data_IF_192370920331
#
_entry.id   IF_192370920331
#
_cell.length_a   1.000
_cell.length_b   1.000
_cell.length_c   1.000
_cell.angle_alpha   90.00
_cell.angle_beta   90.00
_cell.angle_gamma   90.00
#
_symmetry.space_group_name_H-M   'P 1'
#
loop_
_entity.id
_entity.type
_entity.pdbx_description
1 polymer ?
#
# COMPACT_ATOMS: atom_id res chain seq x y z
N UNK A 1 8.98 20.23 -0.01
CA UNK A 1 9.13 20.57 -1.78
C UNK A 1 9.50 19.38 -2.58
N UNK A 2 8.17 18.55 -3.04
CA UNK A 2 8.91 17.68 -3.76
C UNK A 2 8.89 17.48 -4.76
N UNK A 3 10.54 18.37 -5.62
CA UNK A 3 10.90 18.68 -6.71
C UNK A 3 10.46 17.31 -7.64
N UNK A 4 9.81 17.89 -8.78
CA UNK A 4 9.11 16.99 -9.54
C UNK A 4 10.80 16.88 -10.39
N UNK A 5 11.27 15.41 -10.44
CA UNK A 5 12.16 14.69 -11.20
C UNK A 5 11.14 14.37 -12.61
N UNK A 6 11.11 15.20 -13.76
CA UNK A 6 11.07 15.02 -14.30
C UNK A 6 12.10 14.24 -15.66
N UNK A 7 12.35 13.01 -15.98
CA UNK A 7 13.02 12.44 -17.16
C UNK A 7 12.28 13.12 -18.18
N UNK A 8 13.29 13.79 -19.12
CA UNK A 8 12.75 14.37 -20.31
C UNK A 8 13.73 13.01 -21.54
N UNK A 9 12.72 12.63 -22.26
CA UNK A 9 13.03 11.76 -23.12
C UNK A 9 12.87 12.55 -24.62
N UNK A 10 13.62 12.90 -25.32
CA UNK A 10 13.95 13.58 -26.39
C UNK A 10 13.40 12.30 -27.79
N UNK A 11 11.84 12.84 -27.67
CA UNK A 11 11.07 12.30 -28.68
C UNK A 11 10.11 12.07 -28.49
N UNK A 12 8.66 12.60 -28.70
CA UNK A 12 7.16 12.75 -28.18
C UNK A 12 7.78 13.36 -26.57
N UNK A 13 6.53 14.18 -26.72
CA UNK A 13 6.47 15.45 -25.41
C UNK A 13 5.62 14.23 -24.26
N UNK A 14 6.03 13.53 -24.09
CA UNK A 14 4.85 12.85 -22.94
C UNK A 14 5.45 12.81 -21.69
N UNK A 15 4.98 14.20 -20.96
CA UNK A 15 5.82 14.21 -19.37
C UNK A 15 5.48 12.89 -18.28
N UNK A 16 5.96 12.45 -17.78
CA UNK A 16 5.91 10.82 -17.16
C UNK A 16 6.12 11.71 -15.73
N UNK A 17 5.18 11.29 -14.96
CA UNK A 17 5.21 11.41 -13.68
C UNK A 17 6.31 10.56 -12.50
N UNK A 18 7.42 10.46 -12.62
CA UNK A 18 9.06 9.50 -12.27
C UNK A 18 7.98 9.24 -10.78
N UNK A 19 7.89 9.82 -10.01
CA UNK A 19 7.29 9.40 -8.55
C UNK A 19 5.77 8.83 -8.42
N UNK A 20 4.80 8.56 -8.77
CA UNK A 20 3.76 8.34 -9.70
C UNK A 20 4.24 7.13 -10.37
N UNK A 21 4.74 6.49 -10.89
CA UNK A 21 5.07 5.58 -11.67
C UNK A 21 5.85 4.45 -10.92
N UNK A 22 7.24 5.14 -9.92
CA UNK A 22 8.02 3.95 -8.72
C UNK A 22 7.09 3.93 -7.61
N UNK A 23 5.96 4.55 -7.23
CA UNK A 23 5.28 3.99 -6.50
C UNK A 23 4.40 2.55 -7.12
N UNK A 24 3.77 2.76 -7.95
CA UNK A 24 3.26 1.69 -9.15
C UNK A 24 4.04 0.60 -8.59
N UNK A 25 5.05 0.67 -9.35
CA UNK A 25 6.15 -0.30 -9.75
C UNK A 25 6.47 -1.17 -8.10
N UNK A 26 6.47 -0.05 -7.43
CA UNK A 26 6.90 -0.23 -6.05
C UNK A 26 6.05 -1.80 -5.52
N UNK A 27 4.70 -1.43 -5.31
CA UNK A 27 3.30 -1.52 -5.00
C UNK A 27 3.29 -3.17 -5.92
N UNK A 28 3.55 -3.55 -7.08
CA UNK A 28 3.01 -4.71 -7.84
C UNK A 28 4.10 -5.34 -7.52
N UNK A 29 5.82 -5.28 -7.36
CA UNK A 29 6.57 -5.92 -7.15
C UNK A 29 6.71 -6.77 -5.83
N UNK A 30 6.35 -5.95 -4.70
CA UNK A 30 5.57 -6.52 -3.36
C UNK A 30 4.69 -7.02 -3.54
N UNK A 31 3.16 -6.96 -4.12
CA UNK A 31 2.36 -7.91 -4.60
C UNK A 31 2.61 -9.05 -4.82
N UNK A 32 3.86 -9.01 -5.88
CA UNK A 32 4.13 -10.60 -6.55
C UNK A 32 5.29 -10.98 -5.98
N UNK A 33 6.23 -10.64 -4.98
CA UNK A 33 7.25 -10.78 -4.46
C UNK A 33 7.05 -11.53 -2.52
N UNK A 34 5.50 -10.74 -2.34
CA UNK A 34 5.51 -10.93 -1.18
C UNK A 34 3.86 -11.41 -0.81
N UNK A 35 3.19 -10.94 -1.76
CA UNK A 35 1.87 -12.03 -1.48
C UNK A 35 1.62 -13.03 -2.96
N UNK A 36 2.49 -12.85 -4.00
CA UNK A 36 2.32 -13.49 -5.08
C UNK A 36 1.46 -13.36 -5.68
N UNK A 37 0.78 -11.80 -5.48
CA UNK A 37 -0.71 -11.21 -6.34
C UNK A 37 -0.23 -10.18 -6.76
N UNK A 38 -0.03 -9.93 -8.40
CA UNK A 38 0.08 -8.59 -9.26
C UNK A 38 -0.86 -8.00 -8.97
N UNK A 39 -0.88 -6.56 -8.66
CA UNK A 39 -1.99 -5.69 -8.14
C UNK A 39 -2.29 -4.87 -9.52
N UNK A 40 -1.77 -5.07 -10.84
CA UNK A 40 -1.90 -4.72 -11.85
C UNK A 40 -1.66 -2.70 -11.98
N UNK A 41 -1.00 -2.29 -10.49
CA UNK A 41 -1.36 -1.18 -10.64
C UNK A 41 0.45 -0.08 -11.77
N UNK A 42 0.68 -0.72 -12.28
CA UNK A 42 1.82 0.10 -13.59
C UNK A 42 0.82 -0.22 -14.55
N UNK A 43 -0.09 -1.20 -15.11
CA UNK A 43 -1.33 -1.03 -15.53
C UNK A 43 -2.21 0.05 -15.68
N UNK A 44 -2.51 0.11 -14.39
CA UNK A 44 -4.37 0.48 -14.19
C UNK A 44 -3.79 1.53 -13.29
N UNK A 45 -3.65 3.24 -13.83
CA UNK A 45 -3.38 3.98 -13.06
C UNK A 45 -4.52 4.79 -11.83
N UNK A 46 -5.92 3.45 -12.59
CA UNK A 46 -7.34 3.74 -11.76
C UNK A 46 -7.55 3.04 -10.75
N UNK A 47 -6.77 1.78 -10.86
CA UNK A 47 -7.20 0.52 -10.41
C UNK A 47 -7.36 0.90 -8.51
N UNK A 48 -8.53 0.41 -8.36
CA UNK A 48 -9.42 0.86 -6.98
C UNK A 48 -7.75 0.13 -5.96
N UNK A 49 -7.91 -0.10 -6.38
CA UNK A 49 -6.59 -1.19 -5.06
C UNK A 49 -5.45 0.09 -5.38
N UNK A 50 -5.36 0.28 -6.21
CA UNK A 50 -3.72 1.64 -6.02
C UNK A 50 -4.33 2.89 -5.35
N UNK A 51 -5.92 3.03 -6.00
CA UNK A 51 -6.41 4.29 -4.86
C UNK A 51 -6.76 4.32 -3.87
N UNK A 52 -7.11 2.88 -3.46
CA UNK A 52 -7.23 2.71 -2.01
C UNK A 52 -6.03 2.69 -1.40
N UNK A 53 -5.10 2.06 -1.68
CA UNK A 53 -3.32 1.68 -1.22
C UNK A 53 -3.09 3.01 -0.52
N UNK A 54 -3.33 3.96 -1.49
CA UNK A 54 -2.81 5.39 -1.88
C UNK A 54 -3.24 6.39 -0.59
N UNK A 55 -4.67 6.24 -0.04
CA UNK A 55 -5.77 6.85 0.58
C UNK A 55 -5.20 6.57 1.99
N UNK A 56 -4.48 4.85 2.52
CA UNK A 56 -4.77 4.53 3.67
C UNK A 56 -2.67 4.70 3.54
N UNK A 57 -1.81 4.85 2.90
CA UNK A 57 -0.16 4.73 3.12
C UNK A 57 0.89 6.18 1.94
N UNK A 58 -0.20 6.47 1.56
CA UNK A 58 0.04 7.87 0.56
C UNK A 58 -0.72 9.22 1.71
N UNK A 59 -0.55 9.53 2.90
CA UNK A 59 -1.10 10.78 3.15
C UNK A 59 -1.28 12.34 2.49
N UNK A 60 -2.38 12.36 1.69
CA UNK A 60 -2.33 13.77 0.62
C UNK A 60 -0.90 14.75 1.39
N UNK A 61 -0.91 15.44 0.90
CA UNK A 61 -0.07 16.72 1.06
C UNK A 61 -1.15 17.87 1.99
N UNK A 62 -2.41 17.82 2.05
CA UNK A 62 -3.62 18.27 2.94
C UNK A 62 -3.40 17.90 4.15
N UNK A 63 -3.43 16.38 4.09
CA UNK A 63 -3.49 15.51 5.58
C UNK A 63 -1.99 15.82 6.53
N UNK A 64 -0.49 16.38 5.70
CA UNK A 64 0.38 16.60 5.99
C UNK A 64 0.30 17.95 6.83
N UNK A 65 -0.19 18.90 5.96
CA UNK A 65 -0.57 20.25 6.63
C UNK A 65 -1.81 20.29 7.78
N UNK A 66 -2.46 19.02 7.85
CA UNK A 66 -3.54 19.15 8.47
C UNK A 66 -2.77 18.77 9.69
N UNK A 67 -1.74 17.85 9.93
CA UNK A 67 -0.97 17.65 10.83
C UNK A 67 -0.03 18.69 11.23
N UNK A 68 0.32 19.48 10.36
CA UNK A 68 0.79 21.20 10.86
C UNK A 68 0.15 21.75 11.86
N UNK A 69 -1.13 21.70 11.67
CA UNK A 69 -1.83 22.39 12.31
C UNK A 69 -2.37 22.29 13.67
N UNK A 70 -2.19 21.01 13.44
CA UNK A 70 -2.70 19.55 15.20
C UNK A 70 -1.48 20.10 15.97
N UNK A 71 -0.61 20.49 15.10
CA UNK A 71 0.73 21.22 16.20
C UNK A 71 0.29 22.38 16.78
N UNK A 72 -0.52 23.52 16.32
CA UNK A 72 -1.19 24.43 16.58
C UNK A 72 -2.00 24.69 17.33
N UNK A 73 -3.00 23.44 17.19
CA UNK A 73 -4.10 23.18 17.83
C UNK A 73 -4.65 22.78 18.97
N UNK A 74 -5.24 22.78 20.51
CA UNK A 74 -5.41 21.97 21.01
C UNK A 74 -5.80 20.84 21.03
N UNK A 75 -5.64 19.50 21.78
CA UNK A 75 -6.44 18.67 21.06
C UNK A 75 -8.20 17.99 21.37
N UNK A 76 -8.16 18.72 22.39
CA UNK A 76 -9.86 19.03 22.49
C UNK A 76 -10.92 20.11 21.14
N UNK A 77 -10.20 20.67 20.47
CA UNK A 77 -10.87 21.11 19.17
C UNK A 77 -10.56 20.23 18.37
N UNK A 78 -9.69 19.37 18.27
CA UNK A 78 -9.74 18.27 16.77
C UNK A 78 -10.74 16.91 17.42
N UNK A 79 -11.03 17.09 17.99
CA UNK A 79 -12.12 15.51 18.69
C UNK A 79 -13.36 16.40 18.53
N UNK A 80 -13.51 17.27 18.66
CA UNK A 80 -15.01 18.09 18.04
C UNK A 80 -14.35 18.06 16.83
N UNK A 81 -13.81 17.98 15.97
CA UNK A 81 -14.17 18.14 14.62
C UNK A 81 -14.39 16.82 13.97
N UNK A 82 -15.16 16.46 12.96
CA UNK A 82 -15.54 15.39 12.26
C UNK A 82 -14.62 14.98 11.14
N UNK A 83 -13.44 14.93 11.15
CA UNK A 83 -12.45 14.67 10.42
C UNK A 83 -12.95 13.70 9.93
N UNK A 84 -13.75 13.54 8.13
CA UNK A 84 -13.93 12.98 7.15
C UNK A 84 -12.77 11.76 6.86
N UNK A 85 -11.33 12.47 6.87
CA UNK A 85 -10.09 12.22 6.45
C UNK A 85 -10.10 10.57 7.47
N UNK A 86 -10.53 10.73 8.33
CA UNK A 86 -10.08 9.12 9.65
C UNK A 86 -11.14 8.51 8.86
N UNK A 87 -12.60 8.50 8.63
CA UNK A 87 -13.34 7.43 8.19
C UNK A 87 -12.97 7.11 6.89
N UNK A 88 -12.25 7.50 6.24
CA UNK A 88 -12.26 7.37 4.20
C UNK A 88 -11.06 6.17 4.89
N UNK A 89 -9.57 7.01 5.17
CA UNK A 89 -8.66 6.37 5.79
C UNK A 89 -8.97 4.54 6.43
N UNK A 90 -9.60 4.41 7.20
CA UNK A 90 -10.48 3.44 8.09
C UNK A 90 -11.14 2.85 7.25
N UNK A 91 -11.90 3.02 6.06
CA UNK A 91 -12.66 2.26 5.17
C UNK A 91 -11.75 1.96 4.19
N UNK A 92 -10.68 2.55 3.54
CA UNK A 92 -9.81 2.14 2.76
C UNK A 92 -8.76 0.90 3.35
N UNK A 93 -8.42 1.06 4.64
CA UNK A 93 -7.88 -0.10 5.28
C UNK A 93 -8.18 -1.20 5.50
N UNK A 94 -9.80 -1.07 5.81
CA UNK A 94 -10.45 -2.47 5.82
C UNK A 94 -10.87 -2.95 4.46
N UNK A 95 -10.49 -2.31 3.52
CA UNK A 95 -10.78 -3.06 2.27
C UNK A 95 -8.88 -3.71 1.79
N UNK A 96 -8.16 -3.37 1.89
CA UNK A 96 -6.75 -3.54 1.77
C UNK A 96 -6.77 -4.77 2.46
N UNK A 97 -7.10 -5.16 3.96
CA UNK A 97 -7.23 -5.78 4.70
C UNK A 97 -7.96 -7.07 4.15
N UNK A 98 -9.08 -7.10 3.67
CA UNK A 98 -9.75 -8.35 3.34
C UNK A 98 -9.20 -8.51 1.99
N UNK A 99 -8.99 -7.71 1.31
CA UNK A 99 -7.71 -8.12 0.04
C UNK A 99 -6.45 -9.15 0.20
N UNK A 100 -5.99 -8.97 1.50
CA UNK A 100 -5.05 -9.55 2.01
C UNK A 100 -5.55 -10.86 2.48
N UNK A 101 -6.58 -10.92 3.23
CA UNK A 101 -7.06 -11.98 3.74
C UNK A 101 -7.54 -13.29 2.89
N UNK A 102 -8.49 -12.62 1.83
CA UNK A 102 -8.60 -13.28 0.83
C UNK A 102 -7.24 -13.94 0.18
N UNK A 103 -6.30 -13.33 -0.29
CA UNK A 103 -5.36 -13.74 -0.41
C UNK A 103 -4.47 -14.74 0.22
N UNK A 104 -4.56 -14.87 1.40
CA UNK A 104 -4.14 -15.77 2.40
C UNK A 104 -4.89 -17.02 2.27
N UNK A 105 -6.05 -17.07 2.46
CA UNK A 105 -6.89 -17.70 2.17
C UNK A 105 -6.95 -19.03 0.99
N UNK A 106 -6.63 -18.00 0.03
CA UNK A 106 -6.40 -18.68 -1.51
C UNK A 106 -5.10 -19.43 -1.04
N UNK A 107 -4.21 -19.26 -0.98
CA UNK A 107 -3.17 -19.79 -0.41
C UNK A 107 -3.17 -20.98 0.26
N UNK A 108 -4.04 -20.83 1.49
CA UNK A 108 -3.81 -22.13 2.68
C UNK A 108 -4.36 -23.23 1.99
N UNK A 109 -5.70 -22.63 1.23
CA UNK A 109 -6.42 -24.04 0.28
C UNK A 109 -5.46 -24.80 -0.77
N UNK A 110 -4.78 -24.03 -1.32
CA UNK A 110 -3.49 -24.63 -2.56
C UNK A 110 -2.28 -25.33 -1.65
N UNK A 111 -2.24 -24.73 -0.32
CA UNK A 111 -1.07 -25.45 0.37
C UNK A 111 -1.90 -26.73 0.72
N UNK A 112 -2.76 -27.11 1.17
CA UNK A 112 -3.27 -28.51 1.20
C UNK A 112 -3.26 -29.23 0.50
N UNK A 113 -3.64 -28.59 -0.78
CA UNK A 113 -3.66 -29.70 -2.00
C UNK A 113 -2.43 -29.73 -3.21
N UNK A 114 -1.54 -29.36 -2.10
CA UNK A 114 0.16 -29.99 -2.33
C UNK A 114 0.98 -28.98 -3.68
N UNK A 115 0.38 -27.61 -3.97
CA UNK A 115 0.38 -27.37 -5.18
C UNK A 115 0.58 -25.89 -5.07
N UNK A 116 1.79 -25.64 -4.27
CA UNK A 116 2.45 -24.31 -4.10
C UNK A 116 4.10 -24.44 -4.31
N UNK A 117 4.02 -24.58 -5.80
CA UNK A 117 5.28 -24.38 -6.58
C UNK A 117 5.42 -21.93 -6.31
N UNK A 118 4.92 -21.90 -5.54
CA UNK A 118 5.23 -20.67 -5.36
C UNK A 118 5.85 -19.97 -4.36
N UNK A 119 6.74 -19.19 -5.24
CA UNK A 119 8.14 -18.37 -3.92
C UNK A 119 7.97 -17.09 -4.10
N UNK A 120 6.78 -17.22 -3.10
CA UNK A 120 6.48 -15.82 -2.46
C UNK A 120 7.17 -15.68 -1.04
N UNK A 121 6.73 -14.85 -0.13
CA UNK A 121 7.12 -14.42 1.18
C UNK A 121 5.80 -15.26 2.03
N UNK A 122 4.77 -14.91 1.61
CA UNK A 122 3.74 -15.20 2.19
C UNK A 122 3.36 -16.60 2.07
N UNK A 123 3.35 -16.86 0.91
CA UNK A 123 3.56 -19.17 0.63
C UNK A 123 4.43 -19.34 1.99
N UNK A 124 5.80 -18.94 2.49
CA UNK A 124 6.77 -19.31 2.35
C UNK A 124 5.90 -19.39 4.57
N UNK A 125 5.75 -18.07 4.49
CA UNK A 125 5.42 -17.89 6.02
C UNK A 125 4.22 -18.65 6.30
N UNK A 126 3.07 -19.05 5.61
CA UNK A 126 1.72 -20.35 5.29
C UNK A 126 2.63 -21.45 5.97
N UNK A 127 3.61 -21.36 5.40
CA UNK A 127 4.49 -23.38 5.25
C UNK A 127 5.18 -23.37 6.66
N UNK A 128 5.29 -22.68 6.81
CA UNK A 128 5.97 -22.75 8.57
C UNK A 128 4.86 -22.74 9.48
N UNK A 129 3.57 -22.26 9.09
CA UNK A 129 2.77 -22.88 10.31
C UNK A 129 2.95 -21.84 11.54
N UNK A 130 3.72 -21.02 11.84
CA UNK A 130 4.02 -19.99 12.84
C UNK A 130 2.96 -19.17 13.33
N UNK A 131 2.05 -18.65 12.14
CA UNK A 131 1.46 -17.47 12.34
C UNK A 131 -0.01 -18.02 11.99
N UNK A 132 -1.05 -17.05 13.04
CA UNK A 132 -2.01 -17.68 12.83
C UNK A 132 -2.84 -16.35 11.25
N UNK A 133 -4.23 -16.76 11.03
CA UNK A 133 -4.50 -16.20 9.32
C UNK A 133 -4.62 -14.66 10.00
N UNK A 134 -4.79 -14.22 11.33
CA UNK A 134 -4.53 -12.90 11.22
C UNK A 134 -3.53 -12.26 11.46
N UNK A 135 -2.78 -12.82 11.90
CA UNK A 135 -0.88 -12.56 12.00
C UNK A 135 -0.19 -12.64 10.92
N UNK A 136 -0.65 -13.21 9.72
CA UNK A 136 -0.24 -13.29 8.37
C UNK A 136 -1.24 -12.03 7.71
N UNK A 137 -2.16 -11.51 7.55
CA UNK A 137 -2.91 -10.34 7.25
C UNK A 137 -2.53 -9.27 7.81
N UNK A 138 -1.99 -9.00 8.97
CA UNK A 138 -1.20 -8.05 9.80
C UNK A 138 0.44 -7.62 8.92
N UNK A 139 0.95 -9.24 9.41
CA UNK A 139 2.49 -9.06 8.12
C UNK A 139 2.15 -8.46 6.94
N UNK A 140 1.22 -9.39 6.12
CA UNK A 140 0.74 -8.62 4.83
C UNK A 140 0.62 -7.23 4.63
N UNK A 141 0.04 -6.37 5.53
CA UNK A 141 -0.75 -5.26 5.91
C UNK A 141 0.89 -4.16 6.40
N UNK A 142 1.64 -4.69 6.92
CA UNK A 142 2.86 -4.09 7.38
C UNK A 142 3.88 -4.31 5.95
N UNK A 143 4.15 -5.54 5.36
CA UNK A 143 4.88 -5.53 4.64
C UNK A 143 4.39 -4.27 2.98
N UNK A 144 2.87 -4.06 2.51
CA UNK A 144 2.62 -3.27 1.81
C UNK A 144 2.68 -1.99 2.31
N UNK A 145 2.58 -1.70 3.89
CA UNK A 145 3.29 -0.24 4.41
C UNK A 145 4.65 0.18 4.15
N UNK A 146 5.25 -0.92 4.55
CA UNK A 146 7.08 -0.51 4.34
C UNK A 146 7.58 -0.53 2.78
N UNK A 147 6.33 -0.47 1.88
CA UNK A 147 6.90 -0.28 0.48
C UNK A 147 6.95 1.34 0.24
N UNK A 148 6.11 2.05 0.95
CA UNK A 148 6.36 3.24 0.80
C UNK A 148 7.27 4.24 1.30
N UNK A 149 7.47 3.36 2.51
CA UNK A 149 8.42 4.61 3.67
C UNK A 149 10.08 4.24 3.09
N UNK A 150 10.28 3.68 2.06
CA UNK A 150 11.75 3.58 1.62
C UNK A 150 11.65 4.38 0.13
N UNK A 151 10.75 5.51 -0.26
CA UNK A 151 10.67 6.22 -0.79
C UNK A 151 10.55 7.96 -0.71
N UNK A 152 10.90 7.72 1.07
CA UNK A 152 10.83 8.94 1.10
C UNK A 152 11.90 9.71 2.54
N UNK A 153 13.20 8.67 2.16
CA UNK A 153 14.53 9.03 3.11
C UNK A 153 15.23 9.05 1.71
N UNK A 154 15.54 10.11 1.16
CA UNK A 154 16.70 11.12 0.61
C UNK A 154 16.48 12.40 1.10
N UNK A 155 17.88 12.50 2.06
CA UNK A 155 18.02 13.99 2.88
C UNK A 155 18.44 14.92 1.71
#
# INVERSE_FOLDING_TARGET
>A
MVEKITAEKKGDDETIEVVGWASRVTLDLIGIAGLGKDFGAIQDENNKLVQIYNVVFQPTQQARMLHFIESLVPAWVLTALPIKLNSDISQAARSIREVCRETIESKQSKVTEKNLDAIDIMSSAIRTGTFTDDELVDQAMTLLAAAIRLGDHED
#
